data_IF_554080551004
#
_entry.id   IF_554080551004
#
_cell.length_a   1.000
_cell.length_b   1.000
_cell.length_c   1.000
_cell.angle_alpha   90.00
_cell.angle_beta   90.00
_cell.angle_gamma   90.00
#
_symmetry.space_group_name_H-M   'P 1'
#
loop_
_entity.id
_entity.type
_entity.pdbx_description
1 polymer ?
#
# COMPACT_ATOMS: atom_id res chain seq x y z
N UNK A 1 -43.24 -16.87 -11.16
CA UNK A 1 -42.42 -16.10 -10.16
C UNK A 1 -40.81 -16.32 -10.82
N UNK A 2 -40.33 -15.83 -12.02
CA UNK A 2 -38.95 -16.41 -12.17
C UNK A 2 -38.24 -14.92 -11.88
N UNK A 3 -37.83 -14.68 -10.87
CA UNK A 3 -37.16 -13.22 -10.46
C UNK A 3 -36.44 -13.49 -9.19
N UNK A 4 -35.18 -12.69 -9.33
CA UNK A 4 -34.50 -12.94 -7.68
C UNK A 4 -33.84 -14.28 -7.61
N UNK A 5 -32.50 -14.25 -8.30
CA UNK A 5 -31.42 -14.91 -8.06
C UNK A 5 -29.71 -14.53 -8.44
N UNK A 6 -29.85 -12.98 -9.05
CA UNK A 6 -28.83 -12.25 -9.78
C UNK A 6 -27.99 -11.48 -8.56
N UNK A 7 -28.65 -11.14 -7.42
CA UNK A 7 -27.96 -10.37 -6.69
C UNK A 7 -26.92 -10.71 -5.65
N UNK A 8 -26.96 -12.26 -5.74
CA UNK A 8 -25.84 -12.47 -4.57
C UNK A 8 -24.24 -12.91 -5.18
N UNK A 9 -23.94 -11.94 -5.80
CA UNK A 9 -22.51 -12.30 -6.54
C UNK A 9 -22.01 -10.74 -7.30
N UNK A 10 -22.63 -9.94 -6.03
CA UNK A 10 -21.79 -8.29 -6.01
C UNK A 10 -20.72 -9.10 -4.79
N UNK A 11 -19.51 -9.09 -5.44
CA UNK A 11 -18.15 -9.27 -4.86
C UNK A 11 -18.11 -8.12 -3.90
N UNK A 12 -18.37 -9.01 -2.42
CA UNK A 12 -17.97 -8.77 -0.80
C UNK A 12 -16.66 -8.31 -0.94
N UNK A 13 -15.51 -9.09 -1.87
CA UNK A 13 -14.84 -8.97 -2.08
C UNK A 13 -13.76 -6.98 -2.81
N UNK A 14 -15.06 -6.32 -2.87
CA UNK A 14 -14.95 -4.51 -2.71
C UNK A 14 -14.52 -3.81 -1.60
N UNK A 15 -14.60 -4.43 -0.55
CA UNK A 15 -13.90 -4.04 0.62
C UNK A 15 -12.35 -4.28 1.00
N UNK A 16 -11.17 -4.90 0.59
CA UNK A 16 -10.04 -5.51 0.44
C UNK A 16 -9.19 -4.76 -0.53
N UNK A 17 -9.70 -3.50 -0.80
CA UNK A 17 -8.80 -2.30 -1.88
C UNK A 17 -8.37 -0.94 -0.82
N UNK A 18 -7.70 -0.69 -0.44
CA UNK A 18 -6.73 0.71 -0.24
C UNK A 18 -7.13 1.91 -1.35
N UNK A 19 -7.84 2.82 -1.33
CA UNK A 19 -8.07 3.91 -2.60
C UNK A 19 -6.86 5.19 -2.10
N UNK A 20 -6.65 5.76 -3.08
CA UNK A 20 -6.01 7.10 -3.15
C UNK A 20 -6.89 7.92 -1.72
N UNK A 21 -8.12 7.92 -1.69
CA UNK A 21 -8.98 8.35 -0.30
C UNK A 21 -7.97 8.34 1.11
N UNK A 22 -8.00 6.68 0.94
CA UNK A 22 -7.52 6.41 2.36
C UNK A 22 -6.10 6.62 2.68
N UNK A 23 -5.11 6.50 1.61
CA UNK A 23 -3.64 6.68 1.89
C UNK A 23 -4.00 8.26 2.01
N UNK A 24 -4.87 9.14 1.49
CA UNK A 24 -5.02 11.24 2.20
C UNK A 24 -5.02 10.99 3.36
N UNK A 25 -6.30 10.07 3.91
CA UNK A 25 -6.68 10.01 5.19
C UNK A 25 -5.76 10.26 6.31
N UNK A 26 -4.93 9.11 6.47
CA UNK A 26 -3.62 8.58 6.90
C UNK A 26 -3.21 9.78 7.80
N UNK A 27 -3.07 10.65 9.01
CA UNK A 27 -2.62 11.17 9.29
C UNK A 27 -1.90 11.12 11.09
N UNK A 28 -2.36 10.10 11.27
CA UNK A 28 -2.14 9.21 12.40
C UNK A 28 -1.51 7.85 12.58
N UNK A 29 -0.85 7.50 13.43
CA UNK A 29 -0.71 5.93 13.74
C UNK A 29 -2.42 5.40 13.73
N UNK A 30 -3.64 6.17 14.84
CA UNK A 30 -4.67 5.73 14.86
C UNK A 30 -5.77 5.51 13.78
N UNK A 31 -5.32 6.63 12.97
CA UNK A 31 -6.25 6.63 11.14
C UNK A 31 -5.69 5.51 10.66
N UNK A 32 -3.92 5.31 10.58
CA UNK A 32 -3.55 4.17 9.86
C UNK A 32 -4.08 3.02 10.36
N UNK A 33 -4.25 2.80 11.26
CA UNK A 33 -4.95 1.78 11.78
C UNK A 33 -6.74 1.15 11.57
N UNK A 34 -6.66 2.27 11.46
CA UNK A 34 -8.63 2.26 10.92
C UNK A 34 -8.49 1.84 9.66
N UNK A 35 -7.97 2.66 8.84
CA UNK A 35 -7.71 2.85 7.18
C UNK A 35 -7.22 1.02 6.89
N UNK A 36 -6.08 0.27 7.55
CA UNK A 36 -5.97 -0.78 7.36
C UNK A 36 -6.85 -2.03 7.78
N UNK A 37 -7.64 -1.82 8.73
CA UNK A 37 -8.47 -2.35 9.34
C UNK A 37 -9.84 -2.39 8.31
N UNK A 38 -10.29 -1.06 8.45
CA UNK A 38 -11.55 -1.61 7.63
C UNK A 38 -11.03 -1.52 5.76
N UNK A 39 -10.22 -1.51 5.05
CA UNK A 39 -9.70 -2.55 3.72
C UNK A 39 -9.49 -3.91 3.91
N UNK A 40 -9.59 -4.62 5.15
CA UNK A 40 -9.31 -5.83 5.37
C UNK A 40 -8.26 -6.65 5.76
N UNK A 41 -7.12 -5.72 5.78
CA UNK A 41 -6.03 -6.01 6.56
C UNK A 41 -5.94 -6.49 8.09
N UNK A 42 -4.99 -7.46 8.50
CA UNK A 42 -4.78 -8.10 9.48
C UNK A 42 -3.70 -7.76 10.36
N UNK A 43 -3.40 -7.55 11.68
CA UNK A 43 -2.37 -7.30 12.28
C UNK A 43 -1.36 -8.18 12.17
N UNK A 44 -0.01 -7.78 11.69
CA UNK A 44 0.80 -8.75 11.37
C UNK A 44 1.68 -8.89 12.70
N UNK A 45 2.62 -7.58 13.28
CA UNK A 45 2.84 -7.27 14.22
C UNK A 45 3.36 -6.20 14.71
N UNK A 46 3.90 -5.81 16.05
CA UNK A 46 4.06 -4.49 16.34
C UNK A 46 5.49 -4.54 17.13
N UNK A 47 6.67 -4.01 16.86
CA UNK A 47 7.73 -3.92 17.38
C UNK A 47 8.25 -2.62 17.57
N UNK A 48 10.02 -2.27 18.36
CA UNK A 48 9.71 -1.20 18.84
C UNK A 48 9.76 0.45 17.55
N UNK A 49 9.75 0.20 16.57
CA UNK A 49 9.99 1.09 15.53
C UNK A 49 8.79 1.22 14.68
N UNK A 50 7.98 -0.39 14.37
CA UNK A 50 7.00 -0.31 13.16
C UNK A 50 5.81 -1.08 13.86
N UNK A 51 4.92 -0.58 13.57
CA UNK A 51 3.37 -1.45 13.61
C UNK A 51 3.16 -1.92 12.30
N UNK A 52 3.02 -3.06 11.76
CA UNK A 52 2.80 -3.28 10.63
C UNK A 52 1.60 -4.69 10.76
N UNK A 53 1.08 -4.50 9.09
CA UNK A 53 -0.67 -4.93 8.62
C UNK A 53 -0.57 -5.64 8.04
N UNK A 54 -0.75 -6.85 7.39
CA UNK A 54 -1.17 -7.53 6.58
C UNK A 54 -2.14 -8.09 5.35
N UNK A 55 -2.30 -8.28 4.02
CA UNK A 55 -3.26 -8.46 3.54
C UNK A 55 -3.48 -10.13 3.24
N UNK A 56 -4.26 -11.22 3.95
CA UNK A 56 -4.15 -12.22 3.87
C UNK A 56 -2.61 -13.30 4.59
N UNK A 57 -2.28 -12.61 5.56
CA UNK A 57 -0.85 -13.18 6.08
C UNK A 57 -1.41 -14.59 6.42
N UNK A 58 -0.48 -15.26 5.61
CA UNK A 58 0.16 -16.44 5.68
C UNK A 58 1.76 -16.84 6.35
N UNK A 59 1.45 -17.61 7.19
CA UNK A 59 2.22 -18.20 8.25
C UNK A 59 3.17 -19.29 7.96
N UNK A 60 4.52 -19.57 7.51
CA UNK A 60 5.24 -20.42 7.46
C UNK A 60 5.61 -20.95 8.51
N UNK A 61 6.14 -22.36 8.50
CA UNK A 61 6.81 -23.56 9.06
C UNK A 61 7.95 -23.25 9.92
N UNK A 62 8.38 -22.15 10.06
CA UNK A 62 9.57 -21.24 10.43
C UNK A 62 9.40 -20.16 11.06
N UNK A 63 8.15 -19.64 11.35
CA UNK A 63 7.74 -18.44 11.67
C UNK A 63 7.99 -16.98 10.44
N UNK A 64 8.11 -17.25 9.64
CA UNK A 64 8.07 -16.39 8.81
C UNK A 64 6.47 -15.97 7.87
N UNK A 65 6.03 -15.09 7.79
CA UNK A 65 5.11 -14.21 7.74
C UNK A 65 5.19 -13.96 5.86
N UNK A 66 3.98 -14.24 5.53
CA UNK A 66 4.06 -14.04 3.71
C UNK A 66 2.77 -13.54 3.43
N UNK A 67 2.46 -12.21 2.49
CA UNK A 67 1.22 -11.26 2.02
C UNK A 67 1.61 -10.93 1.18
N UNK A 68 0.44 -10.20 0.05
CA UNK A 68 0.62 -10.06 -1.50
C UNK A 68 0.60 -8.36 -1.05
N UNK A 69 0.58 -7.94 0.21
CA UNK A 69 0.38 -6.76 0.42
C UNK A 69 0.66 -6.18 1.81
N UNK A 70 1.63 -5.33 2.19
CA UNK A 70 2.18 -5.26 3.19
C UNK A 70 1.61 -3.35 3.60
N UNK A 71 1.90 -2.91 4.92
CA UNK A 71 1.81 -1.46 5.05
C UNK A 71 2.26 -1.44 6.38
N UNK A 72 3.01 -0.69 6.81
CA UNK A 72 3.94 -0.17 7.59
C UNK A 72 3.70 0.94 8.51
N UNK A 73 3.82 1.61 9.78
CA UNK A 73 3.78 2.59 10.32
C UNK A 73 4.80 2.70 11.46
N UNK A 74 5.56 3.90 10.66
CA UNK A 74 7.25 4.03 12.18
C UNK A 74 6.46 4.95 13.26
N UNK A 75 6.39 4.42 14.13
CA UNK A 75 5.85 4.52 15.69
C UNK A 75 6.44 6.06 15.99
N UNK A 76 8.01 5.97 15.66
CA UNK A 76 8.87 7.26 16.30
C UNK A 76 8.60 8.42 15.34
N UNK A 77 8.70 8.46 13.75
CA UNK A 77 8.87 9.17 12.65
C UNK A 77 7.39 9.71 12.22
N UNK A 78 6.10 8.90 12.51
CA UNK A 78 4.74 8.98 11.72
C UNK A 78 4.58 8.58 10.12
N UNK A 79 5.80 8.30 9.97
CA UNK A 79 5.86 7.82 8.88
C UNK A 79 5.19 6.21 8.40
N UNK A 80 3.91 6.27 7.20
CA UNK A 80 3.90 4.99 6.79
C UNK A 80 4.24 4.76 5.30
N UNK A 81 4.37 3.36 5.15
CA UNK A 81 4.34 2.76 3.82
C UNK A 81 3.35 1.58 3.52
N UNK A 82 2.92 1.68 2.18
CA UNK A 82 2.34 0.99 1.43
C UNK A 82 2.80 -0.43 0.61
N UNK A 83 2.86 -1.34 0.49
CA UNK A 83 3.70 -1.76 -0.13
C UNK A 83 2.49 -3.32 -1.03
N UNK A 84 2.84 -3.39 -2.07
CA UNK A 84 1.72 -4.34 -3.14
C UNK A 84 2.39 -5.68 -3.76
N UNK A 85 2.62 -6.34 -4.06
CA UNK A 85 3.19 -7.54 -5.19
C UNK A 85 2.36 -7.15 -6.36
N UNK A 86 3.32 -6.86 -7.27
CA UNK A 86 3.06 -6.88 -8.51
C UNK A 86 3.33 -8.09 -9.50
N UNK A 87 3.42 -9.62 -8.33
CA UNK A 87 3.78 -10.58 -9.29
C UNK A 87 1.61 -10.77 -8.92
N UNK A 88 0.94 -11.36 -10.00
CA UNK A 88 0.01 -12.34 -9.50
C UNK A 88 0.05 -13.93 -9.64
N UNK A 89 -1.28 -14.36 -8.94
CA UNK A 89 -0.90 -15.79 -8.61
C UNK A 89 -1.06 -16.60 -10.26
N UNK A 90 -2.02 -15.98 -11.01
CA UNK A 90 -2.13 -16.68 -12.35
C UNK A 90 -0.54 -16.42 -13.05
N UNK A 91 0.21 -15.50 -12.94
CA UNK A 91 2.11 -15.81 -13.35
C UNK A 91 2.42 -16.11 -13.09
N UNK A 92 2.79 -16.66 -11.79
CA UNK A 92 3.52 -17.54 -11.00
C UNK A 92 2.68 -19.47 -11.49
N UNK A 93 1.64 -19.36 -11.60
CA UNK A 93 0.68 -20.79 -12.18
C UNK A 93 1.20 -21.12 -13.50
N UNK A 94 1.06 -19.90 -14.73
CA UNK A 94 1.22 -19.88 -15.88
C UNK A 94 2.83 -19.69 -16.54
N UNK A 95 3.37 -18.87 -15.41
CA UNK A 95 4.66 -18.64 -15.97
C UNK A 95 5.04 -17.62 -17.13
N UNK A 96 3.77 -16.88 -17.03
CA UNK A 96 3.59 -15.69 -17.85
C UNK A 96 4.86 -14.54 -17.62
N UNK A 97 5.42 -13.67 -18.24
CA UNK A 97 6.85 -12.88 -18.51
C UNK A 97 6.25 -11.46 -17.81
N UNK A 98 5.08 -11.27 -17.99
CA UNK A 98 4.32 -9.72 -17.50
C UNK A 98 3.06 -9.72 -17.17
N UNK A 99 2.71 -9.19 -15.75
CA UNK A 99 1.28 -8.75 -15.59
C UNK A 99 1.46 -7.43 -15.65
N UNK A 100 0.07 -7.25 -16.76
CA UNK A 100 -0.01 -5.50 -16.99
C UNK A 100 -1.62 -4.85 -16.84
N UNK A 101 -1.89 -5.66 -15.90
CA UNK A 101 -3.56 -5.23 -15.45
C UNK A 101 -2.67 -4.59 -14.49
N UNK A 102 -3.76 -3.84 -14.62
CA UNK A 102 -3.58 -2.72 -13.53
C UNK A 102 -4.11 -2.78 -11.88
N UNK A 103 -3.15 -3.46 -11.14
CA UNK A 103 -2.99 -3.18 -9.93
C UNK A 103 -4.30 -2.06 -8.74
N UNK A 104 -3.69 -2.48 -7.59
CA UNK A 104 -4.44 -1.24 -6.27
C UNK A 104 -3.10 -0.38 -6.23
N UNK A 105 -2.17 -0.74 -6.49
CA UNK A 105 -0.84 0.13 -6.38
C UNK A 105 -1.08 1.25 -7.63
N UNK A 106 -1.73 0.52 -8.87
CA UNK A 106 -1.76 1.56 -10.65
C UNK A 106 -2.59 2.48 -9.98
N UNK A 107 -3.70 2.05 -9.44
CA UNK A 107 -5.13 3.00 -8.99
C UNK A 107 -4.77 3.78 -8.34
N UNK A 108 -4.07 3.62 -7.20
CA UNK A 108 -3.68 4.58 -6.01
C UNK A 108 -2.83 5.85 -6.96
N UNK A 109 -1.28 5.05 -7.01
CA UNK A 109 -0.73 6.25 -8.49
C UNK A 109 -1.57 6.98 -9.61
N UNK A 110 -2.42 6.54 -10.16
CA UNK A 110 -2.81 7.38 -11.25
C UNK A 110 -3.83 8.65 -10.59
N UNK A 111 -4.64 8.25 -9.61
CA UNK A 111 -5.23 9.36 -8.40
C UNK A 111 -3.96 10.34 -7.85
N UNK A 112 -3.03 10.13 -7.79
CA UNK A 112 -2.08 10.93 -7.30
C UNK A 112 -1.59 11.67 -8.48
N UNK A 113 -0.63 10.94 -9.44
CA UNK A 113 -0.54 12.17 -10.70
C UNK A 113 -1.28 13.21 -11.16
N UNK A 114 -2.57 12.92 -10.88
CA UNK A 114 -3.94 13.09 -11.49
C UNK A 114 -3.97 14.28 -10.78
N UNK A 115 -4.41 14.39 -9.04
CA UNK A 115 -4.77 15.14 -8.04
C UNK A 115 -4.00 15.96 -7.57
N UNK A 116 -2.35 15.65 -7.56
CA UNK A 116 -1.57 16.18 -6.79
C UNK A 116 -0.47 16.66 -8.05
N UNK A 117 0.39 17.28 -7.63
CA UNK A 117 1.62 18.05 -8.06
C UNK A 117 2.91 17.75 -7.82
N UNK A 118 3.56 17.37 -9.11
CA UNK A 118 4.91 17.14 -9.09
C UNK A 118 5.85 17.89 -7.83
N UNK A 119 6.67 17.39 -7.23
CA UNK A 119 7.16 17.87 -5.86
C UNK A 119 9.09 17.49 -6.89
N UNK A 120 9.58 16.36 -6.33
CA UNK A 120 10.77 15.98 -6.79
C UNK A 120 11.15 14.85 -6.96
N UNK A 121 12.34 14.23 -7.31
CA UNK A 121 12.72 12.68 -6.85
C UNK A 121 13.61 12.76 -5.71
N UNK A 122 13.17 11.54 -4.82
CA UNK A 122 14.10 11.91 -3.12
C UNK A 122 14.13 10.45 -3.28
N UNK A 123 15.48 10.22 -2.42
CA UNK A 123 16.54 9.39 -2.24
C UNK A 123 16.19 8.92 -0.93
N UNK A 124 15.92 7.55 -0.28
CA UNK A 124 15.63 7.11 0.66
C UNK A 124 16.63 5.77 0.72
N UNK A 125 17.30 5.81 1.81
CA UNK A 125 18.37 5.04 2.18
C UNK A 125 17.92 4.03 2.94
N UNK A 126 17.47 2.97 3.07
CA UNK A 126 16.76 1.87 3.74
C UNK A 126 17.51 1.62 5.03
N UNK A 127 17.59 0.47 5.39
CA UNK A 127 18.11 0.11 6.60
C UNK A 127 19.24 -1.09 6.09
N UNK A 128 19.05 -1.58 4.93
CA UNK A 128 20.12 -2.24 4.22
C UNK A 128 21.38 -1.49 3.74
N UNK A 129 20.92 -0.19 3.73
CA UNK A 129 22.18 0.72 3.37
C UNK A 129 21.91 1.04 1.18
N UNK A 130 20.98 0.34 0.96
CA UNK A 130 20.07 0.87 -0.64
C UNK A 130 19.58 1.92 -0.56
N UNK A 131 20.35 2.50 -1.54
CA UNK A 131 19.48 4.17 -2.22
C UNK A 131 18.45 3.75 -2.92
N UNK A 132 16.99 3.95 -2.76
CA UNK A 132 15.89 3.77 -3.62
C UNK A 132 15.09 5.39 -3.79
N UNK A 133 15.28 5.43 -5.14
CA UNK A 133 14.76 6.82 -5.58
C UNK A 133 13.29 6.55 -5.76
N UNK A 134 12.16 8.04 -5.15
CA UNK A 134 11.16 7.70 -4.99
C UNK A 134 10.71 9.18 -5.69
N UNK A 135 9.51 8.86 -6.77
CA UNK A 135 9.22 10.31 -7.31
C UNK A 135 8.05 10.89 -6.24
N UNK A 136 7.59 11.98 -5.93
CA UNK A 136 6.76 12.50 -5.03
C UNK A 136 6.48 13.19 -5.24
N UNK A 137 4.91 13.94 -4.55
CA UNK A 137 4.23 14.52 -4.82
C UNK A 137 3.57 15.07 -4.13
N UNK A 138 3.21 16.53 -3.91
CA UNK A 138 2.71 17.45 -3.17
C UNK A 138 1.20 17.25 -3.57
N UNK A 139 0.06 16.73 -2.55
CA UNK A 139 -1.44 16.66 -2.65
C UNK A 139 -1.64 17.66 -1.46
N UNK A 140 -2.69 18.40 -1.87
CA UNK A 140 -3.31 19.74 -0.98
C UNK A 140 -4.15 19.24 -0.25
N UNK A 141 -4.94 18.27 -0.52
CA UNK A 141 -5.75 17.19 -0.05
C UNK A 141 -5.65 16.35 1.54
N UNK A 142 -4.22 15.98 1.35
CA UNK A 142 -3.60 14.99 2.31
C UNK A 142 -4.14 15.43 3.21
N UNK A 143 -4.54 14.85 4.20
CA UNK A 143 -4.53 15.26 6.25
C UNK A 143 -3.12 15.03 6.77
N UNK A 144 -2.47 14.27 6.00
CA UNK A 144 -0.70 14.54 6.44
C UNK A 144 0.08 15.81 6.18
N UNK A 145 1.25 15.85 7.02
CA UNK A 145 1.92 17.05 6.76
C UNK A 145 3.13 16.55 5.79
N UNK A 146 3.20 16.53 4.48
CA UNK A 146 4.55 15.71 4.05
C UNK A 146 4.15 15.74 2.33
N UNK A 147 5.26 14.59 2.00
CA UNK A 147 4.94 14.53 0.48
C UNK A 147 4.91 12.46 0.47
N UNK A 148 4.27 12.78 -0.67
CA UNK A 148 3.51 11.08 -1.33
C UNK A 148 5.02 10.78 -2.30
N UNK A 149 5.43 9.52 -1.90
CA UNK A 149 6.47 9.06 -3.06
C UNK A 149 5.94 7.89 -3.17
N UNK A 150 6.20 7.49 -4.52
CA UNK A 150 6.34 5.94 -5.21
C UNK A 150 7.28 5.43 -6.13
N UNK A 151 7.55 4.36 -6.01
CA UNK A 151 8.43 3.71 -6.61
C UNK A 151 8.02 1.92 -6.68
N UNK A 152 9.11 1.68 -7.83
CA UNK A 152 8.74 -0.20 -7.89
C UNK A 152 9.80 -0.61 -7.57
N UNK A 153 10.45 -1.33 -6.53
CA UNK A 153 11.52 -2.69 -6.63
C UNK A 153 10.86 -3.77 -6.34
N UNK A 154 11.88 -4.81 -6.76
CA UNK A 154 12.06 -6.19 -7.15
C UNK A 154 10.47 -6.58 -7.20
N UNK A 155 9.85 -6.16 -8.60
CA UNK A 155 8.31 -6.74 -8.10
C UNK A 155 7.06 -6.53 -7.01
N UNK A 156 7.65 -5.23 -6.41
CA UNK A 156 7.14 -4.60 -5.42
C UNK A 156 6.57 -3.32 -5.67
N UNK A 157 5.21 -2.69 -5.69
CA UNK A 157 4.88 -1.19 -5.41
C UNK A 157 5.24 -0.44 -4.21
N UNK A 158 6.22 0.25 -3.95
CA UNK A 158 5.85 1.16 -2.82
C UNK A 158 4.83 2.55 -2.90
N UNK A 159 4.41 2.80 -1.67
CA UNK A 159 3.88 4.14 -1.28
C UNK A 159 4.35 4.44 -0.52
N UNK A 160 5.29 5.66 -0.14
CA UNK A 160 5.95 6.36 0.82
C UNK A 160 5.50 7.46 1.37
N UNK A 161 5.31 7.67 2.63
CA UNK A 161 5.10 9.26 3.31
C UNK A 161 6.16 9.89 3.65
N UNK A 162 6.89 10.84 3.05
CA UNK A 162 7.68 11.96 3.64
C UNK A 162 7.55 12.72 4.08
N UNK A 163 8.16 12.89 5.15
CA UNK A 163 8.47 14.29 6.18
C UNK A 163 8.92 15.12 6.35
N UNK A 164 9.11 16.56 6.41
CA UNK A 164 10.26 17.36 6.78
C UNK A 164 10.97 17.72 5.47
N UNK A 165 10.42 17.24 4.30
CA UNK A 165 10.70 18.03 2.76
C UNK A 165 10.20 19.05 2.50
N UNK A 166 11.49 20.18 2.21
CA UNK A 166 10.66 21.43 1.48
C UNK A 166 10.57 21.44 0.65
#
# INVERSE_FOLDING_TARGET
>A
MKLLLLILLIPIISYSQISYKDVMSINSEKMFKKVMIENGYEFGFLDEDYLVYGFDIVRDSIGGMKSTKWSMYGVKDDVFTLSFSRNTLLNTFLNLNEDRSENEYDLIIKEIKKNCKYFDIITYTNRDDEELDYVCYSCSESKYKGKIGFMISERWGYIRHFINIE
#
